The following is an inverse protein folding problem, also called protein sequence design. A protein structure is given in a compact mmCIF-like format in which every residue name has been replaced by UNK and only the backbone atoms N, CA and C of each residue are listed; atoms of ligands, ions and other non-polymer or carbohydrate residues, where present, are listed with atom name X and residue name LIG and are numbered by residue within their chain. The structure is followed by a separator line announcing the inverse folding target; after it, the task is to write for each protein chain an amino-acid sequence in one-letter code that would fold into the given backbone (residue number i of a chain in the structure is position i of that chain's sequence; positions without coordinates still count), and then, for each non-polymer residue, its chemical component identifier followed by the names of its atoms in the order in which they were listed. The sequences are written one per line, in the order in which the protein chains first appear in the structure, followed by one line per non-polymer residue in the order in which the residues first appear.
data_IF_949594507861
#
_entry.id   IF_949594507861
#
_cell.length_a   1.000
_cell.length_b   1.000
_cell.length_c   1.000
_cell.angle_alpha   90.00
_cell.angle_beta   90.00
_cell.angle_gamma   90.00
#
_symmetry.space_group_name_H-M   'P 1'
#
loop_
_entity.id
_entity.type
_entity.pdbx_description
1 polymer ?
#
# COMPACT_ATOMS: atom_id res chain seq x y z
N UNK A 1 4.15 -25.57 23.82
CA UNK A 1 5.58 -24.79 23.84
C UNK A 1 5.59 -23.61 24.79
N UNK A 2 6.63 -23.36 25.87
CA UNK A 2 7.14 -22.21 26.09
C UNK A 2 8.81 -21.95 25.62
N UNK A 3 8.31 -20.49 25.22
CA UNK A 3 10.11 -20.21 25.03
C UNK A 3 10.99 -20.38 25.86
N UNK A 4 12.42 -20.72 25.57
CA UNK A 4 13.28 -20.51 26.73
C UNK A 4 13.55 -19.12 26.93
N UNK A 5 13.71 -18.82 28.18
CA UNK A 5 13.67 -17.36 28.61
C UNK A 5 12.87 -16.50 28.67
N UNK A 6 11.54 -16.91 28.44
CA UNK A 6 10.41 -16.07 28.58
C UNK A 6 9.05 -16.70 28.99
N UNK A 7 8.55 -16.03 29.96
CA UNK A 7 7.05 -16.58 30.70
C UNK A 7 5.90 -17.09 29.33
N UNK A 8 6.05 -16.54 28.00
CA UNK A 8 5.01 -17.00 27.11
C UNK A 8 4.59 -18.46 26.38
N UNK A 9 3.86 -18.69 26.60
CA UNK A 9 3.13 -20.28 26.31
C UNK A 9 1.99 -19.71 25.15
N UNK A 10 3.19 -20.52 24.03
CA UNK A 10 2.84 -20.95 22.99
C UNK A 10 1.82 -22.20 22.38
N UNK A 11 0.11 -22.37 21.71
CA UNK A 11 -0.62 -22.86 21.67
C UNK A 11 0.21 -24.02 20.27
N UNK A 12 -0.30 -24.92 19.89
CA UNK A 12 -0.28 -25.21 18.60
C UNK A 12 -1.43 -25.38 17.86
N UNK A 13 -2.09 -25.20 16.67
CA UNK A 13 -2.45 -24.68 16.01
C UNK A 13 -2.70 -26.07 15.20
N UNK A 14 -4.62 -26.42 15.16
CA UNK A 14 -5.11 -27.58 14.50
C UNK A 14 -4.81 -27.49 13.65
N UNK A 15 -4.19 -28.53 12.68
CA UNK A 15 -3.92 -29.02 10.81
C UNK A 15 -2.95 -28.56 10.05
N UNK A 16 -2.17 -27.10 10.98
CA UNK A 16 -1.04 -26.29 10.35
C UNK A 16 -0.04 -27.29 11.17
N UNK A 17 0.06 -27.56 12.38
CA UNK A 17 1.13 -27.55 13.17
C UNK A 17 2.11 -26.48 13.68
N UNK A 18 1.52 -25.52 13.47
CA UNK A 18 2.44 -24.01 14.00
C UNK A 18 2.37 -23.67 15.33
N UNK A 19 2.83 -23.42 15.89
CA UNK A 19 3.39 -22.76 17.16
C UNK A 19 2.70 -21.02 16.96
N UNK A 20 1.78 -21.20 17.97
CA UNK A 20 1.14 -20.09 18.56
C UNK A 20 1.13 -19.10 19.56
N UNK A 21 1.34 -17.60 19.83
CA UNK A 21 1.01 -17.27 21.41
C UNK A 21 0.40 -15.91 20.77
N UNK A 22 -0.68 -16.10 21.62
CA UNK A 22 -1.81 -14.32 21.56
C UNK A 22 -1.36 -13.51 22.57
N UNK A 23 -0.50 -12.35 22.14
CA UNK A 23 -0.41 -11.33 22.90
C UNK A 23 -1.90 -10.82 24.01
N UNK A 24 -1.23 -11.09 25.32
CA UNK A 24 -2.74 -10.24 26.29
C UNK A 24 -3.12 -8.65 26.33
N UNK A 25 -2.17 -8.07 26.07
CA UNK A 25 -2.67 -6.17 25.57
C UNK A 25 -2.95 -6.20 24.62
N UNK A 26 -2.56 -6.94 22.82
CA UNK A 26 -3.52 -6.64 22.33
C UNK A 26 -4.06 -7.81 21.19
N UNK A 27 -4.10 -8.75 22.02
CA UNK A 27 -5.12 -9.79 21.17
C UNK A 27 -4.50 -10.05 19.87
N UNK A 28 -3.36 -9.99 19.72
CA UNK A 28 -2.48 -10.31 18.20
C UNK A 28 -1.76 -11.83 18.39
N UNK A 29 -2.20 -12.41 17.55
CA UNK A 29 -1.72 -13.27 17.12
C UNK A 29 -0.25 -13.51 16.60
N UNK A 30 1.11 -13.66 17.12
CA UNK A 30 1.89 -14.23 17.13
C UNK A 30 2.58 -15.81 16.97
N UNK A 31 3.44 -15.48 15.49
CA UNK A 31 3.26 -17.20 15.71
C UNK A 31 5.64 -17.25 15.33
N UNK A 32 5.81 -18.68 15.55
CA UNK A 32 7.31 -18.91 16.00
C UNK A 32 7.69 -19.92 14.95
N UNK A 33 8.60 -19.57 14.14
CA UNK A 33 9.36 -20.52 13.86
C UNK A 33 10.05 -21.65 14.45
N UNK A 34 9.76 -23.10 14.25
CA UNK A 34 10.38 -24.35 15.17
C UNK A 34 11.92 -23.97 15.36
N UNK A 35 12.62 -24.14 13.84
CA UNK A 35 14.05 -24.15 13.84
C UNK A 35 14.33 -23.08 14.21
N UNK A 36 14.59 -21.56 14.17
CA UNK A 36 15.18 -20.62 14.89
C UNK A 36 14.99 -20.08 15.55
N UNK A 37 13.30 -20.26 16.30
CA UNK A 37 12.81 -19.67 17.51
C UNK A 37 12.33 -18.58 17.24
N UNK A 38 12.34 -17.56 15.84
CA UNK A 38 12.02 -16.50 15.23
C UNK A 38 10.77 -16.07 15.12
N UNK A 39 10.44 -14.90 15.97
CA UNK A 39 8.73 -14.88 16.46
C UNK A 39 8.62 -14.08 14.79
N UNK A 40 6.94 -14.41 14.38
CA UNK A 40 6.68 -13.42 13.31
C UNK A 40 5.12 -13.43 13.68
N UNK A 41 4.25 -12.21 13.12
CA UNK A 41 3.12 -12.38 12.60
C UNK A 41 2.56 -11.96 11.47
N UNK A 42 1.70 -12.61 11.18
CA UNK A 42 0.60 -12.37 9.91
C UNK A 42 -0.38 -10.91 9.95
N UNK A 43 0.17 -9.87 9.33
CA UNK A 43 -0.63 -8.60 9.66
C UNK A 43 -2.27 -8.89 8.50
N UNK A 44 -3.13 -8.54 9.14
CA UNK A 44 -4.46 -9.59 8.79
C UNK A 44 -4.75 -8.51 7.10
N UNK A 45 -4.91 -7.13 6.78
CA UNK A 45 -4.86 -6.35 6.03
C UNK A 45 -4.08 -6.55 4.67
N UNK A 46 -2.64 -6.55 5.04
CA UNK A 46 -1.82 -6.77 3.80
C UNK A 46 -1.44 -8.11 3.88
N UNK A 47 -1.76 -9.61 4.50
CA UNK A 47 -1.31 -10.84 4.81
C UNK A 47 0.25 -10.93 5.04
N UNK A 48 0.86 -9.82 4.87
CA UNK A 48 2.43 -10.01 4.72
C UNK A 48 2.70 -10.86 6.47
N UNK A 49 4.06 -11.28 5.99
CA UNK A 49 4.55 -11.83 6.96
C UNK A 49 5.74 -10.76 7.75
N UNK A 50 5.34 -10.52 9.19
CA UNK A 50 6.50 -9.45 9.64
C UNK A 50 7.12 -10.39 11.18
N UNK A 51 8.47 -10.47 10.56
CA UNK A 51 9.62 -11.10 11.46
C UNK A 51 9.97 -10.20 12.52
N UNK A 52 10.27 -10.93 13.46
CA UNK A 52 10.90 -10.39 14.62
C UNK A 52 12.82 -10.05 14.75
N UNK A 53 12.83 -8.96 14.89
CA UNK A 53 14.18 -9.17 14.43
C UNK A 53 15.36 -9.01 15.98
N UNK A 54 16.07 -10.23 15.97
CA UNK A 54 16.54 -10.88 17.40
C UNK A 54 17.24 -9.66 17.85
N UNK A 55 17.27 -9.69 19.37
CA UNK A 55 17.97 -9.01 20.09
C UNK A 55 17.02 -7.26 20.18
N UNK A 56 15.71 -7.59 19.87
CA UNK A 56 14.91 -6.08 19.82
C UNK A 56 13.46 -6.31 19.87
N UNK A 57 12.44 -5.53 20.08
CA UNK A 57 10.99 -5.65 20.18
C UNK A 57 10.23 -5.05 18.54
N UNK A 58 11.03 -5.00 17.14
CA UNK A 58 11.02 -5.05 16.04
C UNK A 58 10.66 -5.55 15.12
N UNK A 59 9.55 -5.96 14.60
CA UNK A 59 8.91 -6.41 13.40
C UNK A 59 9.13 -5.95 11.64
N UNK A 60 10.08 -6.49 11.00
CA UNK A 60 9.74 -6.39 9.84
C UNK A 60 9.33 -6.98 8.31
N UNK A 61 9.22 -6.25 7.76
CA UNK A 61 8.44 -7.36 6.35
C UNK A 61 10.20 -7.09 5.36
N UNK A 62 10.29 -8.72 4.41
CA UNK A 62 11.62 -8.47 3.34
C UNK A 62 10.69 -7.92 2.44
N UNK A 63 10.88 -7.36 1.78
CA UNK A 63 10.36 -7.08 0.01
C UNK A 63 10.71 -7.90 -0.59
N UNK A 64 9.97 -9.01 -1.43
CA UNK A 64 10.70 -9.89 -2.16
C UNK A 64 11.40 -9.51 -3.12
N UNK A 65 11.12 -9.17 -4.00
CA UNK A 65 12.07 -8.22 -5.43
C UNK A 65 13.51 -7.39 -4.61
N UNK A 66 13.12 -6.23 -4.10
CA UNK A 66 13.84 -5.37 -3.45
C UNK A 66 14.78 -5.93 -2.19
N UNK A 67 14.75 -6.67 -1.57
CA UNK A 67 15.18 -7.57 -0.51
C UNK A 67 15.26 -6.47 0.56
N UNK A 68 14.73 -5.08 0.41
CA UNK A 68 14.76 -3.94 1.11
C UNK A 68 13.78 -4.20 2.71
N UNK A 69 13.96 -4.01 3.77
CA UNK A 69 13.48 -4.33 5.20
C UNK A 69 12.82 -3.20 5.25
N UNK A 70 11.15 -3.57 5.62
CA UNK A 70 10.08 -2.81 6.44
C UNK A 70 9.69 -3.31 7.40
N UNK A 71 10.21 -2.08 8.19
CA UNK A 71 9.50 -2.42 9.77
C UNK A 71 8.46 -1.80 10.11
N UNK A 72 7.77 -2.58 10.79
CA UNK A 72 6.59 -2.57 11.23
C UNK A 72 6.09 -0.90 12.32
N UNK A 73 5.33 -0.26 11.93
CA UNK A 73 5.25 0.62 13.04
C UNK A 73 3.67 0.59 13.32
N UNK A 74 2.96 0.23 14.73
CA UNK A 74 2.18 -0.28 15.10
C UNK A 74 1.12 1.56 15.10
N UNK A 75 0.25 1.62 14.03
CA UNK A 75 -0.50 2.72 13.94
C UNK A 75 -1.16 2.63 15.53
N UNK A 76 -0.72 3.89 16.23
CA UNK A 76 -1.77 4.10 17.29
C UNK A 76 -2.79 5.06 16.50
N UNK A 77 -3.93 4.45 16.88
CA UNK A 77 -4.64 5.40 16.64
C UNK A 77 -5.29 6.33 17.83
N UNK A 78 -4.12 7.31 17.87
CA UNK A 78 -4.76 8.59 19.13
C UNK A 78 -6.09 8.79 18.61
N UNK A 79 -7.39 8.33 18.83
CA UNK A 79 -8.61 8.62 18.67
C UNK A 79 -8.55 10.32 19.31
N UNK A 80 -8.62 11.38 18.42
CA UNK A 80 -8.81 12.72 18.73
C UNK A 80 -10.19 12.23 17.98
N UNK A 81 -11.17 12.59 19.09
CA UNK A 81 -12.20 12.67 18.90
C UNK A 81 -12.36 14.52 19.74
N UNK A 82 -12.69 15.03 18.43
CA UNK A 82 -12.98 16.44 18.74
C UNK A 82 -14.59 16.31 19.48
N UNK A 83 -14.41 16.41 20.71
CA UNK A 83 -15.53 16.75 21.66
C UNK A 83 -15.75 18.31 21.31
N UNK A 84 -17.01 18.32 20.69
CA UNK A 84 -17.32 20.08 20.81
C UNK A 84 -18.05 20.15 22.16
N UNK A 85 -17.07 21.11 22.66
CA UNK A 85 -17.29 21.32 23.97
C UNK A 85 -18.56 22.67 24.05
N UNK A 86 -19.94 21.99 24.39
CA UNK A 86 -20.83 23.00 24.94
C UNK A 86 -20.05 23.06 26.35
N UNK A 87 -19.40 24.13 26.50
CA UNK A 87 -19.47 25.05 27.32
C UNK A 87 -19.95 25.90 27.42
N UNK A 88 -20.68 26.04 28.67
CA UNK A 88 -21.40 28.16 29.02
C UNK A 88 -20.68 29.22 28.16
N UNK A 89 -21.25 29.88 27.52
CA UNK A 89 -20.87 31.23 26.45
C UNK A 89 -19.83 31.87 27.42
N UNK A 90 -18.39 31.91 28.34
CA UNK A 90 -17.83 32.21 29.19
C UNK A 90 -16.27 32.02 28.97
N UNK A 91 -15.80 31.01 27.89
CA UNK A 91 -14.51 30.67 27.36
C UNK A 91 -14.10 31.48 26.85
N UNK A 92 -14.74 31.70 25.70
CA UNK A 92 -13.94 32.98 24.58
C UNK A 92 -13.40 34.06 25.29
N UNK A 93 -14.34 34.67 26.03
CA UNK A 93 -13.37 35.93 26.63
C UNK A 93 -12.45 35.78 27.32
N UNK A 94 -12.34 34.59 28.23
CA UNK A 94 -11.22 34.01 28.86
C UNK A 94 -9.63 34.30 28.14
N UNK A 95 -9.85 33.09 27.06
CA UNK A 95 -8.84 33.03 26.40
C UNK A 95 -8.09 34.26 25.84
N UNK A 96 -9.54 35.65 25.48
CA UNK A 96 -9.25 36.64 25.04
C UNK A 96 -8.15 37.36 26.10
N UNK A 97 -8.82 37.32 27.07
CA UNK A 97 -8.05 38.16 28.44
C UNK A 97 -6.40 38.04 28.45
N UNK A 98 -6.29 36.61 28.64
CA UNK A 98 -5.11 35.63 28.88
C UNK A 98 -3.75 36.27 27.56
N UNK A 99 -4.53 36.53 26.53
CA UNK A 99 -3.32 37.04 24.89
C UNK A 99 -3.50 38.27 25.39
N UNK A 100 -4.10 39.50 26.29
CA UNK A 100 -4.17 40.74 26.40
C UNK A 100 -2.92 41.44 26.93
N UNK A 101 -3.11 39.83 28.33
CA UNK A 101 -2.29 39.73 29.44
C UNK A 101 -0.90 39.84 28.94
N UNK A 102 -0.66 38.17 28.24
CA UNK A 102 0.35 37.71 27.45
C UNK A 102 1.20 39.24 26.71
N UNK A 103 0.69 39.82 26.15
CA UNK A 103 1.09 41.03 25.00
C UNK A 103 1.68 42.18 25.93
N UNK A 104 0.76 42.75 27.08
CA UNK A 104 0.89 43.32 28.31
C UNK A 104 2.07 42.98 28.45
N UNK A 105 2.39 42.03 28.83
CA UNK A 105 3.39 41.68 29.57
C UNK A 105 5.13 41.74 28.80
N UNK A 106 4.71 41.58 27.66
CA UNK A 106 6.31 41.55 26.74
C UNK A 106 6.06 43.09 26.28
N UNK A 107 5.39 44.03 25.59
CA UNK A 107 5.17 45.30 25.85
C UNK A 107 5.98 46.01 27.48
N UNK A 108 5.86 45.67 28.31
CA UNK A 108 6.94 46.21 29.84
C UNK A 108 7.86 45.67 29.99
N UNK A 109 8.15 44.35 29.27
CA UNK A 109 9.63 44.41 29.22
C UNK A 109 10.68 44.51 28.28
N UNK A 110 9.90 44.62 27.18
CA UNK A 110 10.49 45.68 26.11
C UNK A 110 11.05 47.17 26.69
N UNK A 111 9.77 47.81 27.13
CA UNK A 111 10.30 49.29 28.08
C UNK A 111 11.20 49.25 28.92
N UNK A 112 11.21 48.13 30.02
CA UNK A 112 12.37 47.73 30.59
C UNK A 112 13.64 47.69 30.36
N UNK A 113 13.81 46.62 29.33
CA UNK A 113 14.95 46.34 28.43
C UNK A 113 15.54 48.07 27.73
N UNK A 114 14.88 48.63 27.14
CA UNK A 114 14.93 50.27 26.88
C UNK A 114 15.61 50.68 27.67
N UNK A 115 14.75 50.81 28.81
CA UNK A 115 15.54 51.72 30.01
C UNK A 115 16.83 51.83 30.71
N UNK A 116 17.20 50.17 30.80
CA UNK A 116 18.37 49.43 31.10
C UNK A 116 19.32 49.55 30.31
N UNK A 117 19.29 49.33 28.94
CA UNK A 117 19.86 49.43 27.67
C UNK A 117 21.22 50.83 28.49
N UNK A 118 21.14 52.08 28.30
CA UNK A 118 21.98 52.93 28.19
C UNK A 118 22.80 52.85 29.47
N UNK A 119 22.34 52.30 30.72
CA UNK A 119 23.56 51.89 32.05
C UNK A 119 24.36 50.52 31.63
N UNK A 120 24.70 49.92 30.83
CA UNK A 120 25.67 49.32 29.95
C UNK A 120 26.42 49.46 29.14
N UNK A 121 26.20 50.88 28.58
CA UNK A 121 27.29 51.72 27.32
C UNK A 121 28.69 51.91 28.16
N UNK A 122 28.94 51.69 29.41
CA UNK A 122 30.16 52.37 29.71
C UNK A 122 31.71 51.87 30.49
N UNK A 123 31.13 50.45 30.30
CA UNK A 123 32.67 49.65 31.00
C UNK A 123 33.48 49.19 29.83
N UNK A 124 34.18 49.34 29.45
CA UNK A 124 35.37 48.91 28.93
C UNK A 124 36.54 48.63 29.25
N UNK A 125 36.85 47.83 30.55
CA UNK A 125 37.88 47.25 31.31
C UNK A 125 38.93 46.63 30.34
N UNK A 126 40.03 47.05 29.83
CA UNK A 126 41.17 46.48 28.94
C UNK A 126 41.58 46.09 30.45
N UNK A 127 42.25 44.54 30.43
CA UNK A 127 43.12 43.79 31.03
C UNK A 127 43.92 43.48 30.65
N UNK A 128 45.08 44.38 30.43
CA UNK A 128 46.80 44.01 29.93
C UNK A 128 47.01 43.23 30.84
N UNK A 129 47.60 42.00 30.73
CA UNK A 129 48.58 41.02 31.84
C UNK A 129 49.24 40.28 30.47
N UNK A 130 50.41 40.74 30.78
CA UNK A 130 51.45 39.63 30.94
C UNK A 130 51.72 38.32 30.49
N UNK A 131 52.72 38.28 29.48
CA UNK A 131 53.07 36.93 29.58
C UNK A 131 53.25 35.31 30.33
N UNK A 132 52.72 34.90 30.16
CA UNK A 132 53.10 33.76 30.28
C UNK A 132 53.03 32.14 29.13
N UNK A 133 53.78 31.96 29.49
CA UNK A 133 54.18 30.65 27.91
C UNK A 133 53.48 29.65 28.90
N UNK A 134 52.23 29.28 28.38
CA UNK A 134 51.79 27.45 28.44
C UNK A 134 51.71 26.93 27.27
N UNK A 135 51.96 25.60 26.96
CA UNK A 135 51.83 24.86 26.27
C UNK A 135 50.07 23.85 26.75
N UNK A 136 49.48 24.78 25.35
CA UNK A 136 48.16 24.26 24.98
C UNK A 136 47.93 22.88 24.78
N UNK A 137 47.85 21.35 25.45
CA UNK A 137 47.55 20.24 24.77
C UNK A 137 46.22 20.65 23.80
N UNK A 138 46.70 20.33 22.27
CA UNK A 138 45.35 20.48 21.55
C UNK A 138 44.78 18.74 21.30
N UNK A 139 43.69 18.58 23.09
CA UNK A 139 43.03 17.71 22.63
C UNK A 139 42.06 18.10 21.37
N UNK A 140 42.09 17.54 20.44
CA UNK A 140 41.57 17.37 19.52
C UNK A 140 40.32 17.23 20.00
N UNK A 141 39.59 18.13 19.74
CA UNK A 141 37.92 18.22 20.25
C UNK A 141 37.21 16.70 19.36
N UNK A 142 36.25 16.00 19.48
CA UNK A 142 35.78 15.20 18.83
C UNK A 142 34.88 16.25 17.76
N UNK A 143 34.89 16.20 16.76
CA UNK A 143 34.18 16.70 15.75
C UNK A 143 32.69 17.35 16.13
N UNK A 144 32.67 18.29 16.20
CA UNK A 144 30.93 18.18 16.28
C UNK A 144 30.40 17.82 15.22
N UNK A 145 29.96 16.07 15.35
CA UNK A 145 29.33 15.46 13.87
C UNK A 145 27.77 15.81 14.50
N UNK A 146 27.37 16.81 13.63
CA UNK A 146 25.56 17.51 13.66
C UNK A 146 25.39 16.10 13.17
N UNK A 147 24.23 15.02 14.04
CA UNK A 147 23.61 14.23 13.35
C UNK A 147 22.72 15.13 12.85
N UNK A 148 23.02 14.71 11.48
CA UNK A 148 21.24 14.81 10.66
C UNK A 148 20.84 13.83 10.87
N UNK A 149 19.63 13.67 12.02
CA UNK A 149 18.97 12.59 12.09
C UNK A 149 18.08 12.85 10.34
N UNK A 150 18.67 12.13 9.73
CA UNK A 150 18.12 12.01 8.01
C UNK A 150 16.64 11.47 8.75
N UNK A 151 15.46 12.28 9.11
CA UNK A 151 13.96 11.72 8.78
C UNK A 151 14.00 11.33 7.05
N UNK A 152 14.19 9.75 7.02
CA UNK A 152 13.87 9.00 6.26
C UNK A 152 12.18 8.96 6.25
N UNK A 153 11.93 9.76 4.57
CA UNK A 153 10.50 10.29 4.53
C UNK A 153 9.52 8.64 5.17
N UNK A 154 8.90 8.37 6.17
CA UNK A 154 7.97 7.74 6.33
C UNK A 154 7.14 7.31 5.30
N UNK A 155 7.60 6.14 4.80
CA UNK A 155 6.84 5.31 3.66
C UNK A 155 5.10 5.26 3.89
N UNK A 156 4.72 6.76 3.33
CA UNK A 156 3.07 6.58 3.64
C UNK A 156 2.35 5.21 2.95
N UNK A 157 1.94 4.57 3.23
CA UNK A 157 0.95 3.82 2.21
C UNK A 157 -0.17 4.41 1.21
N UNK A 158 0.09 4.51 0.12
CA UNK A 158 -0.91 5.02 -0.44
C UNK A 158 -2.17 5.36 0.15
N UNK A 159 -2.98 5.99 -0.06
CA UNK A 159 -4.65 5.71 0.68
C UNK A 159 -5.53 4.48 0.13
N UNK A 160 -5.18 4.67 -0.52
CA UNK A 160 -6.56 3.58 -1.86
C UNK A 160 -5.77 2.13 -1.82
N UNK A 161 -4.75 1.85 -1.06
CA UNK A 161 -4.75 0.66 -0.30
C UNK A 161 -4.98 -0.08 1.00
N UNK A 162 -5.01 1.24 1.92
CA UNK A 162 -5.82 1.22 2.98
C UNK A 162 -7.20 1.65 3.35
N UNK A 163 -8.22 1.39 2.41
CA UNK A 163 -9.71 1.45 2.14
C UNK A 163 -10.46 0.26 2.13
N UNK A 164 -11.38 0.29 1.70
CA UNK A 164 -12.20 -0.76 1.51
C UNK A 164 -12.92 -0.25 0.02
N UNK A 165 -12.47 0.39 -0.52
CA UNK A 165 -12.72 0.98 -2.18
C UNK A 165 -12.26 -0.18 -3.20
N UNK A 166 -13.11 -0.14 -4.11
CA UNK A 166 -12.64 -1.46 -4.92
C UNK A 166 -13.18 -1.40 -5.90
N UNK A 167 -12.02 -1.21 -7.10
CA UNK A 167 -12.84 -1.04 -8.69
C UNK A 167 -12.79 -2.72 -9.41
N UNK A 168 -13.86 -2.94 -10.06
CA UNK A 168 -13.88 -3.97 -10.60
C UNK A 168 -14.40 -3.33 -12.65
N UNK A 169 -12.94 -4.04 -12.80
CA UNK A 169 -12.98 -3.53 -14.52
C UNK A 169 -12.83 -4.77 -15.19
N UNK A 170 -13.86 -4.95 -16.38
CA UNK A 170 -13.83 -6.02 -17.57
C UNK A 170 -13.60 -5.29 -18.79
N UNK A 171 -12.62 -5.96 -19.81
CA UNK A 171 -12.51 -5.65 -21.10
C UNK A 171 -12.29 -7.09 -21.87
N UNK A 172 -13.01 -6.76 -22.53
CA UNK A 172 -13.46 -8.09 -23.70
C UNK A 172 -12.91 -7.35 -25.34
N UNK A 173 -12.76 -8.33 -26.33
CA UNK A 173 -11.84 -8.50 -27.63
C UNK A 173 -12.50 -9.61 -28.09
N UNK A 174 -13.51 -9.28 -29.20
CA UNK A 174 -14.17 -10.52 -30.44
C UNK A 174 -13.10 -10.15 -31.64
N UNK A 175 -12.61 -11.38 -31.97
CA UNK A 175 -11.78 -11.14 -32.69
C UNK A 175 -11.50 -11.97 -33.96
N UNK A 176 -11.23 -12.43 -35.16
CA UNK A 176 -11.57 -13.12 -35.82
C UNK A 176 -10.73 -14.41 -36.04
N UNK A 177 -10.91 -15.44 -35.62
CA UNK A 177 -10.17 -16.62 -35.79
C UNK A 177 -9.07 -16.79 -37.35
N UNK A 178 -8.32 -17.45 -37.40
CA UNK A 178 -7.66 -17.93 -36.21
C UNK A 178 -6.34 -16.85 -35.14
N UNK A 179 -6.67 -15.74 -35.55
CA UNK A 179 -6.01 -14.28 -34.26
C UNK A 179 -4.98 -14.92 -33.75
N UNK A 180 -3.68 -15.50 -34.75
CA UNK A 180 -2.47 -16.03 -34.73
C UNK A 180 -2.27 -16.64 -33.32
N UNK A 181 -3.39 -17.73 -33.56
CA UNK A 181 -3.74 -18.82 -32.45
C UNK A 181 -3.88 -18.25 -30.78
N UNK A 182 -3.88 -16.88 -30.58
CA UNK A 182 -4.41 -16.54 -29.52
C UNK A 182 -4.52 -17.41 -28.54
N UNK A 183 -5.56 -18.20 -28.54
CA UNK A 183 -6.42 -19.37 -27.71
C UNK A 183 -4.62 -20.55 -26.80
N UNK A 184 -4.20 -20.93 -27.92
CA UNK A 184 -2.77 -21.54 -27.58
C UNK A 184 -1.67 -20.62 -26.64
N UNK A 185 -1.89 -19.82 -27.03
CA UNK A 185 -0.76 -18.72 -26.00
C UNK A 185 -0.94 -18.27 -25.22
N UNK A 186 -2.64 -17.90 -24.46
CA UNK A 186 -3.10 -17.81 -23.63
C UNK A 186 -3.54 -18.90 -22.59
N UNK A 187 -3.78 -20.40 -23.34
CA UNK A 187 -3.58 -21.49 -22.46
C UNK A 187 -2.25 -21.78 -21.72
N UNK A 188 -0.90 -21.46 -22.90
CA UNK A 188 0.13 -21.80 -22.14
C UNK A 188 0.67 -21.04 -21.34
N UNK A 189 0.37 -19.69 -21.04
CA UNK A 189 0.65 -18.53 -20.00
C UNK A 189 -0.46 -18.94 -18.84
N UNK A 190 -1.76 -18.91 -18.95
CA UNK A 190 -2.67 -19.52 -18.03
C UNK A 190 -1.80 -20.50 -17.02
N UNK A 191 -0.87 -22.10 -18.01
CA UNK A 191 -0.37 -23.05 -16.91
C UNK A 191 0.65 -23.08 -16.68
N UNK A 192 1.65 -22.53 -17.20
CA UNK A 192 2.87 -21.80 -16.55
C UNK A 192 3.20 -20.50 -15.28
N UNK A 193 2.20 -19.98 -15.47
CA UNK A 193 2.20 -18.95 -14.69
C UNK A 193 1.14 -18.84 -13.24
N UNK A 194 2.06 -18.70 -12.18
CA UNK A 194 1.46 -18.75 -10.70
C UNK A 194 0.69 -17.87 -9.90
N UNK A 195 -0.88 -17.53 -10.20
CA UNK A 195 -1.65 -16.40 -10.14
C UNK A 195 -2.53 -16.70 -8.90
N UNK A 196 -1.72 -17.81 -7.70
CA UNK A 196 -1.37 -17.19 -6.39
C UNK A 196 -0.75 -16.22 -5.36
N UNK A 197 0.02 -16.02 -6.20
CA UNK A 197 1.55 -14.62 -6.14
C UNK A 197 0.39 -13.17 -6.92
N UNK A 198 0.92 -12.11 -6.16
CA UNK A 198 0.48 -10.55 -6.74
C UNK A 198 1.43 -10.68 -7.97
N UNK A 199 2.82 -10.79 -7.60
CA UNK A 199 3.56 -11.04 -9.30
C UNK A 199 2.95 -11.79 -10.36
N UNK A 200 2.27 -13.23 -9.82
CA UNK A 200 1.91 -13.86 -11.26
C UNK A 200 0.84 -13.57 -11.90
N UNK A 201 -0.26 -12.67 -10.68
CA UNK A 201 -1.58 -12.01 -11.10
C UNK A 201 -1.34 -10.87 -12.40
N UNK A 202 -0.12 -10.23 -11.62
CA UNK A 202 0.37 -8.76 -12.70
C UNK A 202 1.19 -9.35 -14.04
N UNK A 203 1.64 -10.64 -13.90
CA UNK A 203 2.30 -10.87 -15.07
C UNK A 203 1.65 -11.80 -16.25
N UNK A 204 0.51 -12.48 -15.59
CA UNK A 204 -0.56 -13.11 -16.44
C UNK A 204 -1.37 -11.77 -17.27
N UNK A 205 -1.87 -10.40 -16.14
CA UNK A 205 -2.15 -9.52 -16.99
C UNK A 205 -1.62 -9.26 -17.93
N UNK A 206 -0.28 -8.28 -17.89
CA UNK A 206 0.60 -7.79 -19.05
C UNK A 206 0.80 -8.94 -20.24
N UNK A 207 1.08 -10.33 -19.86
CA UNK A 207 1.15 -11.04 -21.01
C UNK A 207 -0.13 -11.22 -22.00
N UNK A 208 -1.55 -11.23 -21.04
CA UNK A 208 -2.52 -11.32 -21.91
C UNK A 208 -2.59 -10.31 -22.41
N UNK A 209 -2.37 -8.87 -22.06
CA UNK A 209 -2.89 -7.35 -22.64
C UNK A 209 -1.70 -7.47 -23.55
N UNK A 210 -0.22 -7.92 -23.82
CA UNK A 210 0.82 -7.62 -25.06
C UNK A 210 0.55 -8.48 -26.25
N UNK A 211 -0.10 -10.45 -25.56
CA UNK A 211 -0.63 -11.48 -26.93
C UNK A 211 -2.10 -10.59 -27.29
N UNK A 212 -2.83 -10.24 -27.03
CA UNK A 212 -4.18 -9.11 -27.25
C UNK A 212 -3.51 -7.99 -28.40
N UNK A 213 -2.81 -6.90 -27.83
CA UNK A 213 -2.28 -6.12 -29.17
C UNK A 213 -1.28 -6.58 -29.80
N UNK A 214 -0.61 -7.75 -30.00
CA UNK A 214 0.09 -8.64 -30.91
C UNK A 214 -1.24 -8.64 -32.28
N UNK A 215 -2.47 -9.09 -31.93
CA UNK A 215 -3.81 -9.66 -32.98
C UNK A 215 -4.14 -8.27 -33.00
N UNK A 216 -4.14 -7.01 -32.48
CA UNK A 216 -4.56 -5.76 -33.36
C UNK A 216 -5.39 -5.88 -34.42
N UNK A 217 -4.90 -6.54 -35.24
CA UNK A 217 -5.25 -6.53 -36.74
C UNK A 217 -6.94 -7.59 -36.88
N UNK A 218 -6.64 -8.55 -35.77
CA UNK A 218 -8.08 -9.66 -35.84
C UNK A 218 -9.35 -8.83 -35.26
N UNK A 219 -8.80 -7.78 -34.70
CA UNK A 219 -10.09 -7.10 -33.40
C UNK A 219 -11.08 -6.82 -34.24
N UNK A 220 -12.26 -7.25 -34.11
CA UNK A 220 -13.90 -6.60 -34.76
C UNK A 220 -14.38 -5.61 -33.72
N UNK A 221 -14.67 -6.31 -32.99
CA UNK A 221 -15.46 -5.31 -31.73
C UNK A 221 -14.78 -5.70 -30.58
N UNK A 222 -14.95 -4.27 -29.55
CA UNK A 222 -14.66 -4.61 -28.07
C UNK A 222 -15.45 -4.03 -27.16
N UNK A 223 -15.07 -4.40 -26.10
CA UNK A 223 -16.31 -3.83 -24.67
C UNK A 223 -15.65 -3.89 -23.98
N UNK A 224 -15.68 -2.87 -22.87
CA UNK A 224 -15.35 -1.97 -21.70
C UNK A 224 -16.26 -1.59 -20.62
N UNK A 225 -16.02 -2.10 -19.31
CA UNK A 225 -16.33 -1.58 -18.39
C UNK A 225 -15.78 -1.25 -17.18
N UNK A 226 -15.63 -0.32 -15.90
CA UNK A 226 -15.39 -0.57 -14.77
C UNK A 226 -15.93 0.54 -14.10
N UNK A 227 -16.39 -0.02 -12.49
CA UNK A 227 -17.35 0.20 -11.47
C UNK A 227 -16.28 0.66 -10.13
N UNK A 228 -16.30 1.28 -9.32
CA UNK A 228 -15.67 1.96 -8.76
C UNK A 228 -16.77 1.47 -7.35
N UNK A 229 -16.39 0.62 -6.40
CA UNK A 229 -17.43 0.70 -5.21
C UNK A 229 -16.92 0.53 -4.12
N UNK A 230 -17.30 0.90 -2.73
CA UNK A 230 -17.20 1.47 -1.58
C UNK A 230 -16.95 0.42 -0.80
N UNK A 231 -17.20 -1.09 -0.76
CA UNK A 231 -16.78 -2.21 -0.21
C UNK A 231 -16.65 -3.67 -1.26
N UNK A 232 -15.56 -4.07 -0.76
CA UNK A 232 -14.45 -5.15 -1.33
C UNK A 232 -15.66 -6.21 -1.49
N UNK A 233 -16.67 -6.68 -0.03
CA UNK A 233 -17.72 -7.53 -0.34
C UNK A 233 -18.24 -7.55 -1.92
N UNK A 234 -18.86 -6.32 -2.31
CA UNK A 234 -19.58 -5.54 -2.91
C UNK A 234 -19.14 -5.61 -4.22
N UNK A 235 -17.38 -5.63 -4.33
CA UNK A 235 -16.81 -5.43 -5.11
C UNK A 235 -16.50 -7.23 -5.84
N UNK A 236 -16.28 -8.12 -4.92
CA UNK A 236 -16.43 -9.91 -4.77
C UNK A 236 -17.55 -10.26 -5.55
N UNK A 237 -18.68 -9.76 -5.06
CA UNK A 237 -20.04 -9.84 -5.70
C UNK A 237 -20.33 -10.04 -6.83
N UNK A 238 -20.26 -8.20 -7.11
CA UNK A 238 -20.02 -7.61 -9.06
C UNK A 238 -19.05 -8.40 -10.00
N UNK A 239 -17.75 -8.73 -9.42
CA UNK A 239 -16.83 -9.86 -9.96
C UNK A 239 -17.04 -11.23 -10.16
N UNK A 240 -17.64 -11.88 -9.25
CA UNK A 240 -18.47 -12.92 -9.63
C UNK A 240 -19.63 -13.36 -10.48
N UNK A 241 -20.43 -12.42 -10.50
CA UNK A 241 -21.48 -11.98 -11.13
C UNK A 241 -20.77 -11.77 -12.71
N UNK A 242 -19.83 -11.07 -13.11
CA UNK A 242 -19.45 -10.99 -14.21
C UNK A 242 -18.89 -12.49 -14.70
N UNK A 243 -17.99 -13.05 -13.75
CA UNK A 243 -17.24 -14.47 -14.09
C UNK A 243 -18.10 -14.96 -14.06
N UNK A 244 -19.16 -15.14 -13.57
CA UNK A 244 -20.43 -16.19 -14.02
C UNK A 244 -21.07 -16.32 -14.88
N UNK A 245 -21.71 -14.86 -15.20
CA UNK A 245 -22.23 -14.34 -16.61
C UNK A 245 -21.34 -14.86 -17.91
N UNK A 246 -19.87 -14.48 -17.74
CA UNK A 246 -18.99 -14.61 -19.04
C UNK A 246 -18.88 -16.92 -19.10
N UNK A 247 -18.62 -17.08 -18.30
CA UNK A 247 -18.40 -18.89 -18.06
C UNK A 247 -19.88 -19.17 -18.79
N UNK A 248 -21.40 -18.43 -18.41
CA UNK A 248 -22.51 -19.24 -18.62
C UNK A 248 -22.40 -19.18 -20.80
N UNK A 249 -21.49 -18.33 -21.13
CA UNK A 249 -21.66 -18.25 -22.89
C UNK A 249 -20.91 -19.42 -23.03
N UNK A 250 -19.91 -19.81 -22.29
CA UNK A 250 -19.41 -21.51 -22.81
C UNK A 250 -20.30 -22.51 -23.14
N UNK A 251 -21.56 -22.63 -21.95
CA UNK A 251 -22.58 -23.66 -22.10
C UNK A 251 -23.70 -23.69 -23.41
N UNK A 252 -23.51 -22.61 -23.96
CA UNK A 252 -24.54 -21.95 -24.89
C UNK A 252 -24.02 -22.79 -26.26
N UNK A 253 -23.40 -23.97 -26.95
CA UNK A 253 -22.41 -24.50 -28.16
C UNK A 253 -23.36 -25.70 -27.93
N UNK A 254 -24.35 -26.11 -27.95
CA UNK A 254 -24.24 -27.49 -27.90
C UNK A 254 -25.62 -27.33 -29.26
N UNK A 255 -25.44 -27.83 -29.92
CA UNK A 255 -26.49 -28.22 -31.53
C UNK A 255 -27.27 -27.15 -31.73
N UNK A 256 -26.52 -26.33 -32.64
CA UNK A 256 -27.39 -25.40 -34.12
C UNK A 256 -26.01 -25.41 -35.11
N UNK A 257 -26.21 -26.37 -35.95
CA UNK A 257 -24.91 -26.73 -37.28
C UNK A 257 -25.14 -25.70 -38.35
N UNK A 258 -25.75 -24.31 -37.58
CA UNK A 258 -25.81 -23.17 -38.85
C UNK A 258 -25.29 -21.71 -38.10
N UNK A 259 -24.27 -21.49 -36.97
CA UNK A 259 -24.29 -19.97 -36.31
C UNK A 259 -23.14 -20.01 -36.59
N UNK A 260 -22.34 -18.68 -37.46
CA UNK A 260 -20.81 -18.49 -37.63
C UNK A 260 -19.99 -17.62 -36.13
N UNK A 261 -20.17 -18.83 -35.29
CA UNK A 261 -19.27 -18.28 -33.75
C UNK A 261 -17.82 -19.08 -34.04
N UNK A 262 -17.70 -20.22 -34.71
CA UNK A 262 -16.83 -20.72 -35.42
C UNK A 262 -15.42 -20.15 -35.59
N UNK A 263 -15.61 -18.65 -36.52
CA UNK A 263 -15.13 -17.53 -37.03
C UNK A 263 -14.14 -16.83 -35.75
N UNK A 264 -14.63 -16.56 -34.65
CA UNK A 264 -15.49 -15.75 -33.61
C UNK A 264 -14.35 -16.13 -32.78
N UNK A 265 -13.68 -15.46 -31.84
CA UNK A 265 -12.55 -15.70 -30.36
C UNK A 265 -13.03 -14.64 -29.93
N UNK A 266 -13.86 -14.82 -28.52
CA UNK A 266 -13.84 -13.54 -27.52
C UNK A 266 -12.97 -13.92 -26.29
N UNK A 267 -12.02 -12.71 -26.17
CA UNK A 267 -10.82 -12.99 -25.19
C UNK A 267 -11.67 -11.81 -24.10
N UNK A 268 -11.83 -12.48 -22.75
CA UNK A 268 -12.36 -11.31 -21.59
C UNK A 268 -11.58 -11.56 -20.16
N UNK A 269 -10.80 -10.18 -20.35
CA UNK A 269 -9.92 -9.98 -18.58
C UNK A 269 -11.07 -8.97 -17.64
N UNK A 270 -10.64 -9.72 -17.17
CA UNK A 270 -11.44 -9.20 -15.39
C UNK A 270 -10.74 -9.00 -14.70
N UNK A 271 -10.80 -8.10 -13.62
CA UNK A 271 -10.16 -7.30 -12.86
C UNK A 271 -10.36 -6.83 -11.38
N UNK A 272 -10.08 -7.25 -10.12
CA UNK A 272 -10.39 -6.38 -9.05
C UNK A 272 -8.85 -6.00 -8.74
N UNK A 273 -9.45 -3.89 -8.73
CA UNK A 273 -7.90 -3.41 -8.34
C UNK A 273 -8.40 -2.76 -7.11
N UNK A 274 -7.36 -2.08 -5.96
CA UNK A 274 -7.70 -1.31 -5.13
C UNK A 274 -7.01 -0.09 -5.17
N UNK A 275 -8.01 0.51 -6.27
CA UNK A 275 -7.82 1.53 -7.33
C UNK A 275 -9.62 2.60 -6.72
N UNK A 276 -9.34 3.73 -6.51
CA UNK A 276 -10.14 4.30 -5.74
C UNK A 276 -11.32 5.21 -7.14
N UNK A 277 -10.84 4.74 -8.36
CA UNK A 277 -11.09 5.30 -9.37
C UNK A 277 -11.41 4.35 -10.47
N UNK A 278 -12.36 4.59 -11.62
CA UNK A 278 -12.47 3.37 -12.72
C UNK A 278 -10.96 3.89 -13.24
N UNK A 279 -10.43 2.71 -13.64
CA UNK A 279 -9.26 2.29 -14.25
C UNK A 279 -9.20 2.85 -15.64
N UNK A 280 -10.11 2.71 -16.24
CA UNK A 280 -10.39 3.33 -17.79
C UNK A 280 -11.44 4.22 -17.59
N UNK A 281 -11.54 5.59 -19.03
CA UNK A 281 -12.74 5.79 -19.34
C UNK A 281 -13.79 4.61 -20.09
N UNK A 282 -14.98 5.61 -20.90
CA UNK A 282 -15.38 4.98 -21.99
C UNK A 282 -14.83 4.12 -22.92
N UNK A 283 -14.50 2.81 -23.15
CA UNK A 283 -14.30 2.52 -24.29
C UNK A 283 -14.97 2.12 -25.49
N UNK A 284 -14.72 2.85 -26.26
CA UNK A 284 -15.55 2.57 -27.63
C UNK A 284 -15.37 2.37 -29.04
N UNK A 285 -14.05 2.12 -29.12
CA UNK A 285 -13.61 1.93 -30.11
C UNK A 285 -12.07 1.24 -29.81
N UNK A 286 -11.17 0.82 -31.52
CA UNK A 286 -10.51 0.06 -30.95
C UNK A 286 -9.24 0.74 -30.90
N UNK A 287 -9.11 1.94 -30.95
CA UNK A 287 -7.75 3.18 -30.14
C UNK A 287 -8.02 3.28 -28.92
N UNK A 288 -8.77 3.35 -28.37
CA UNK A 288 -9.36 3.22 -26.96
C UNK A 288 -8.93 2.11 -26.20
N UNK A 289 -9.58 1.24 -26.67
CA UNK A 289 -9.36 -0.79 -26.05
C UNK A 289 -7.91 -0.78 -26.31
N UNK A 290 -6.92 -0.15 -27.54
CA UNK A 290 -5.61 -0.15 -27.05
C UNK A 290 -4.77 0.42 -26.29
N UNK A 291 -5.15 1.52 -25.79
CA UNK A 291 -4.88 2.48 -25.12
C UNK A 291 -4.96 2.00 -23.74
N UNK A 292 -6.07 1.51 -23.28
CA UNK A 292 -6.70 1.01 -22.20
C UNK A 292 -5.48 -0.72 -21.72
N UNK A 293 -5.47 -1.23 -22.70
CA UNK A 293 -4.54 -2.38 -22.85
C UNK A 293 -2.96 -1.95 -22.45
N UNK A 294 -2.29 -0.75 -23.28
CA UNK A 294 -1.31 -0.33 -22.15
C UNK A 294 -1.02 0.01 -21.13
N UNK A 295 -2.30 0.98 -20.84
CA UNK A 295 -2.52 0.93 -19.46
C UNK A 295 -2.39 0.48 -18.51
N UNK A 296 -3.07 -0.73 -18.45
CA UNK A 296 -2.35 -1.95 -17.77
C UNK A 296 -1.26 -2.01 -17.48
N UNK A 297 -0.20 -1.92 -18.03
CA UNK A 297 1.03 -1.59 -17.77
C UNK A 297 1.26 -0.88 -16.12
N UNK A 298 0.72 0.32 -15.68
CA UNK A 298 0.74 0.90 -14.70
C UNK A 298 0.32 -0.07 -12.90
N UNK A 299 -0.52 -0.99 -13.54
CA UNK A 299 -1.13 -1.69 -12.67
C UNK A 299 0.28 -2.76 -11.50
N UNK A 300 0.24 -2.18 -10.81
CA UNK A 300 1.36 -2.71 -10.21
C UNK A 300 0.46 -4.49 -9.12
N UNK A 301 2.05 -5.02 -8.58
CA UNK A 301 1.74 -6.34 -7.60
C UNK A 301 0.82 -6.16 -6.42
N UNK A 302 0.76 -4.52 -5.78
CA UNK A 302 0.13 -4.39 -4.76
C UNK A 302 -1.31 -3.94 -5.04
N UNK A 303 -1.63 -3.45 -6.27
CA UNK A 303 -2.92 -2.75 -6.92
C UNK A 303 -3.86 -4.52 -7.25
N UNK A 304 -3.50 -4.89 -7.56
CA UNK A 304 -3.67 -5.87 -8.55
C UNK A 304 -4.38 -7.40 -7.39
N UNK A 305 -5.64 -7.16 -6.89
CA UNK A 305 -6.53 -8.12 -6.12
C UNK A 305 -7.04 -9.62 -6.72
N UNK A 306 -7.38 -9.98 -7.82
CA UNK A 306 -7.91 -10.48 -8.30
C UNK A 306 -8.02 -10.13 -9.80
N UNK A 307 -7.42 -11.20 -10.61
CA UNK A 307 -7.24 -11.35 -12.38
C UNK A 307 -7.55 -12.46 -12.51
N UNK A 308 -8.77 -12.44 -13.49
CA UNK A 308 -9.18 -13.85 -14.39
C UNK A 308 -9.75 -13.41 -15.68
N UNK A 309 -9.30 -14.65 -16.44
CA UNK A 309 -8.11 -14.29 -17.98
C UNK A 309 -9.28 -15.69 -18.73
N UNK A 310 -10.44 -15.03 -19.71
CA UNK A 310 -11.30 -15.78 -20.21
C UNK A 310 -11.80 -16.11 -21.68
N UNK A 311 -11.88 -17.20 -22.35
CA UNK A 311 -11.93 -16.90 -23.78
C UNK A 311 -13.11 -18.11 -24.55
N UNK A 312 -13.71 -17.52 -25.31
CA UNK A 312 -14.76 -18.75 -26.25
C UNK A 312 -14.27 -18.43 -27.42
N UNK A 313 -14.36 -19.64 -27.90
CA UNK A 313 -14.59 -21.39 -28.17
C UNK A 313 -13.21 -21.63 -27.13
N UNK A 314 -13.69 -22.73 -26.13
CA UNK A 314 -12.53 -23.00 -25.44
C UNK A 314 -11.91 -24.32 -26.61
N UNK A 315 -10.78 -24.16 -26.81
CA UNK A 315 -9.97 -25.20 -27.78
C UNK A 315 -9.72 -26.62 -27.43
#
# INVERSE_FOLDING_TARGET
YTRPGTQERYYQEAGTGRFYYVQPATQRRYYMNIDNGQRYFIDSSTRRYYYEQPGTNRFYYVHPTTRVRYYYQPTVHERVVYSYYDGPATVLPMFLTILLIGILLVCIFYVLIMAIAPAFDGRREVLVAEEDEYIEVIEESPGYVEVIEETLPVATIPEDLVNDIVTVSKLQVTMVAPANNIQSNLAKMSEEIDIDTPEGRVELLLQSAIALLQTEEYWTDVVASSETVESRQEAERIFEQLSFAERCKFEVNTVDDNVQLDRHIIVTLLLGTEDDYPLFAEVNNRESFKQTLKELGKVTPDYLLVFELLWTPTA
#
